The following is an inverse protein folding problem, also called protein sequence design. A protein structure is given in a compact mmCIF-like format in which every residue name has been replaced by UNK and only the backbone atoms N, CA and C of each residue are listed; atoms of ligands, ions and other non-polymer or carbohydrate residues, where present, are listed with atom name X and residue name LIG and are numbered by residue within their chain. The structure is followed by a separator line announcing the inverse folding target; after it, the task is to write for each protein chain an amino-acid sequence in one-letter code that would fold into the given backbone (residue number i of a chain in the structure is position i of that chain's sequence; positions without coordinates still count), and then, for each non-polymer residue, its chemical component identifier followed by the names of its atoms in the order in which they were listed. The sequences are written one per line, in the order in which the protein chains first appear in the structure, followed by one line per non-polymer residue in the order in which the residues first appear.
data_IF_613620393319
#
_entry.id   IF_613620393319
#
_cell.length_a   1.000
_cell.length_b   1.000
_cell.length_c   1.000
_cell.angle_alpha   90.00
_cell.angle_beta   90.00
_cell.angle_gamma   90.00
#
_symmetry.space_group_name_H-M   'P 1'
#
loop_
_entity.id
_entity.type
_entity.pdbx_description
1 polymer ?
#
# COMPACT_ATOMS: atom_id res chain seq x y z
N UNK A 1 18.81 -20.44 -12.10
CA UNK A 1 17.89 -21.40 -12.89
C UNK A 1 18.63 -22.71 -14.22
N UNK A 2 18.61 -23.56 -14.50
CA UNK A 2 19.13 -24.24 -15.76
C UNK A 2 17.61 -24.68 -16.75
N UNK A 3 18.11 -23.83 -17.56
CA UNK A 3 16.78 -23.59 -19.02
C UNK A 3 16.99 -25.60 -19.39
N UNK A 4 15.48 -25.51 -19.57
CA UNK A 4 14.94 -26.98 -19.94
C UNK A 4 15.67 -27.10 -21.79
N UNK A 5 16.36 -28.51 -21.39
CA UNK A 5 17.19 -28.65 -22.98
C UNK A 5 17.12 -28.26 -24.11
N UNK A 6 15.49 -28.29 -24.35
CA UNK A 6 14.79 -27.73 -25.46
C UNK A 6 15.06 -26.25 -25.92
N UNK A 7 15.32 -25.37 -25.08
CA UNK A 7 15.06 -23.61 -25.09
C UNK A 7 16.36 -23.87 -26.31
N UNK A 8 15.83 -23.25 -27.18
CA UNK A 8 16.81 -22.18 -27.88
C UNK A 8 17.38 -21.25 -28.07
N UNK A 9 18.24 -20.47 -28.17
CA UNK A 9 18.79 -19.42 -28.18
C UNK A 9 17.95 -18.32 -28.25
N UNK A 10 16.24 -17.95 -28.69
CA UNK A 10 15.65 -17.36 -28.63
C UNK A 10 15.15 -17.27 -27.39
N UNK A 11 14.62 -17.96 -26.82
CA UNK A 11 13.90 -18.47 -25.65
C UNK A 11 14.85 -17.89 -24.16
N UNK A 12 16.31 -18.16 -24.53
CA UNK A 12 16.91 -17.66 -23.70
C UNK A 12 17.22 -15.85 -23.44
N UNK A 13 17.09 -15.49 -24.66
CA UNK A 13 16.92 -14.13 -24.52
C UNK A 13 15.59 -13.42 -24.58
N UNK A 14 14.74 -14.30 -24.54
CA UNK A 14 12.81 -13.68 -24.71
C UNK A 14 13.44 -13.88 -22.88
N UNK A 15 13.13 -15.24 -22.04
CA UNK A 15 13.34 -15.25 -21.09
C UNK A 15 14.22 -14.12 -19.65
N UNK A 16 15.53 -13.81 -20.62
CA UNK A 16 15.99 -12.34 -19.45
C UNK A 16 15.68 -10.80 -20.24
N UNK A 17 14.94 -11.09 -21.26
CA UNK A 17 14.46 -9.67 -21.52
C UNK A 17 13.34 -9.57 -20.70
N UNK A 18 12.48 -10.91 -20.32
CA UNK A 18 11.42 -10.42 -19.46
C UNK A 18 11.65 -10.27 -18.00
N UNK A 19 12.88 -10.73 -17.88
CA UNK A 19 12.76 -10.63 -16.21
C UNK A 19 13.50 -9.10 -15.85
N UNK A 20 14.73 -9.16 -17.05
CA UNK A 20 14.78 -7.57 -17.09
C UNK A 20 13.73 -6.33 -17.33
N UNK A 21 12.66 -6.89 -17.80
CA UNK A 21 11.71 -5.61 -18.13
C UNK A 21 11.09 -5.59 -16.99
N UNK A 22 10.62 -6.72 -16.00
CA UNK A 22 9.74 -6.88 -15.06
C UNK A 22 10.96 -5.72 -13.64
N UNK A 23 12.12 -6.35 -13.58
CA UNK A 23 12.83 -5.46 -13.10
C UNK A 23 12.62 -4.13 -13.08
N UNK A 24 12.85 -3.37 -14.55
CA UNK A 24 13.03 -2.28 -14.73
C UNK A 24 11.51 -2.06 -13.95
N UNK A 25 10.22 -2.07 -14.27
CA UNK A 25 8.96 -1.83 -14.00
C UNK A 25 8.69 -1.74 -12.30
N UNK A 26 9.67 -3.06 -11.66
CA UNK A 26 9.48 -3.31 -10.33
C UNK A 26 10.49 -1.86 -9.47
N UNK A 27 11.81 -1.35 -10.16
CA UNK A 27 12.62 -0.75 -10.08
C UNK A 27 12.08 1.18 -9.70
N UNK A 28 11.18 1.23 -10.78
CA UNK A 28 10.37 2.36 -11.39
C UNK A 28 9.42 2.28 -10.10
N UNK A 29 8.60 1.40 -10.19
CA UNK A 29 7.37 1.78 -9.24
C UNK A 29 7.80 2.23 -7.46
N UNK A 30 8.89 1.47 -7.04
CA UNK A 30 9.64 1.20 -5.64
C UNK A 30 10.57 2.47 -5.67
N UNK A 31 10.73 3.46 -6.95
CA UNK A 31 11.64 4.61 -6.75
C UNK A 31 11.28 5.54 -6.11
N UNK A 32 10.17 6.05 -5.88
CA UNK A 32 10.00 6.95 -4.79
C UNK A 32 10.19 6.68 -3.28
N UNK A 33 9.90 5.26 -3.15
CA UNK A 33 10.20 4.97 -1.55
C UNK A 33 11.85 4.99 -1.29
N UNK A 34 12.50 4.23 -2.47
CA UNK A 34 14.37 4.93 -2.24
C UNK A 34 14.65 5.91 -2.11
N UNK A 35 13.92 6.88 -2.73
CA UNK A 35 14.12 8.39 -2.64
C UNK A 35 13.91 9.10 -1.36
N UNK A 36 12.38 8.38 -0.72
CA UNK A 36 12.27 8.57 1.10
C UNK A 36 13.28 8.14 1.83
N UNK A 37 13.88 7.25 1.70
CA UNK A 37 14.81 6.66 2.96
C UNK A 37 15.91 7.33 3.15
N UNK A 38 16.53 7.89 2.26
CA UNK A 38 17.49 8.77 2.81
C UNK A 38 16.76 10.08 2.96
N UNK A 39 16.11 10.62 2.91
CA UNK A 39 15.29 11.68 3.29
C UNK A 39 14.64 12.04 4.46
N UNK A 40 14.29 10.88 5.24
CA UNK A 40 13.60 10.05 6.65
C UNK A 40 14.91 10.26 7.37
N UNK A 41 16.26 10.09 7.11
CA UNK A 41 17.30 10.69 8.10
C UNK A 41 17.75 12.42 8.18
N UNK A 42 16.71 12.94 7.51
CA UNK A 42 17.13 14.41 7.04
C UNK A 42 17.11 15.15 8.57
N UNK A 43 18.17 16.16 8.94
CA UNK A 43 17.95 17.16 10.39
C UNK A 43 16.89 17.80 10.07
N UNK A 44 16.48 18.44 8.48
CA UNK A 44 15.76 19.46 8.24
C UNK A 44 14.03 18.85 8.38
N UNK A 45 13.03 19.35 8.92
CA UNK A 45 11.98 19.38 8.37
C UNK A 45 11.17 19.14 6.98
N UNK A 46 12.25 19.27 6.17
CA UNK A 46 12.06 19.49 4.75
C UNK A 46 12.13 18.34 3.87
N UNK A 47 11.14 18.01 3.02
CA UNK A 47 11.28 16.83 1.69
C UNK A 47 12.25 16.96 0.60
N UNK A 48 13.79 17.57 1.08
CA UNK A 48 14.48 18.42 0.40
C UNK A 48 16.25 17.61 0.77
N UNK A 49 16.36 17.42 -1.03
CA UNK A 49 17.98 16.53 0.03
C UNK A 49 19.07 18.29 -0.03
N UNK A 50 19.35 18.65 1.20
CA UNK A 50 19.82 19.32 1.64
C UNK A 50 21.41 19.09 0.97
N UNK A 51 22.23 20.78 0.97
CA UNK A 51 23.68 20.95 0.51
C UNK A 51 23.97 19.60 1.39
N UNK A 52 24.25 19.45 2.80
CA UNK A 52 25.09 18.87 3.67
C UNK A 52 24.55 17.48 3.37
N UNK A 53 23.60 16.89 3.05
CA UNK A 53 23.24 15.61 2.51
C UNK A 53 23.66 15.32 1.37
N UNK A 54 23.99 15.91 0.29
CA UNK A 54 24.34 16.29 -0.98
C UNK A 54 25.93 15.91 -0.81
N UNK A 55 26.69 16.28 0.06
CA UNK A 55 28.20 16.18 0.48
C UNK A 55 28.69 15.30 1.42
N UNK A 56 27.40 14.42 1.90
CA UNK A 56 27.48 13.39 2.42
C UNK A 56 28.19 14.23 4.16
N UNK A 57 27.97 15.22 4.61
CA UNK A 57 28.34 15.44 6.03
C UNK A 57 27.49 14.79 7.19
N UNK A 58 28.06 14.36 8.07
CA UNK A 58 27.34 13.61 8.83
C UNK A 58 26.24 14.47 9.69
N UNK A 59 26.67 15.71 9.70
CA UNK A 59 25.86 17.03 10.62
C UNK A 59 24.73 16.68 10.12
N UNK A 60 24.42 16.31 8.60
CA UNK A 60 22.47 16.78 7.74
C UNK A 60 22.06 15.60 8.13
N UNK A 61 22.46 14.38 9.02
CA UNK A 61 22.04 13.04 9.20
C UNK A 61 21.67 13.13 10.88
N UNK A 62 19.78 12.77 10.84
CA UNK A 62 19.76 12.41 12.28
C UNK A 62 18.63 11.51 12.40
N UNK A 63 18.27 10.72 13.51
CA UNK A 63 17.83 9.63 13.98
C UNK A 63 16.03 10.20 14.61
N UNK A 64 16.63 11.47 14.56
CA UNK A 64 15.45 12.29 15.40
C UNK A 64 13.86 12.27 15.11
N UNK A 65 13.60 11.67 13.93
CA UNK A 65 12.00 11.73 13.78
C UNK A 65 11.37 9.74 13.85
N UNK A 66 12.39 9.12 13.96
CA UNK A 66 11.96 7.71 14.70
C UNK A 66 12.31 7.80 15.88
N UNK A 67 13.28 8.43 16.82
CA UNK A 67 12.69 9.07 17.90
C UNK A 67 11.45 9.31 18.03
N UNK A 68 10.97 10.42 18.07
CA UNK A 68 9.65 11.22 17.73
C UNK A 68 8.39 10.23 17.35
N UNK A 69 8.83 9.18 16.77
CA UNK A 69 7.58 8.58 16.75
C UNK A 69 7.51 7.66 17.43
N UNK A 70 8.30 7.10 18.24
CA UNK A 70 8.08 5.84 19.51
C UNK A 70 8.14 7.01 21.12
N UNK A 71 8.56 8.33 20.85
CA UNK A 71 8.78 9.25 22.28
C UNK A 71 7.06 10.00 22.14
N UNK A 72 6.80 10.05 21.48
CA UNK A 72 5.52 10.85 20.97
C UNK A 72 4.16 10.20 21.49
N UNK A 73 3.55 10.44 22.50
CA UNK A 73 2.16 9.87 22.82
C UNK A 73 1.28 9.76 21.77
N UNK A 74 1.34 11.33 20.78
CA UNK A 74 0.30 11.15 20.05
C UNK A 74 0.65 10.18 18.66
N UNK A 75 1.76 9.89 18.82
CA UNK A 75 2.16 9.21 17.20
C UNK A 75 2.01 7.69 17.92
N UNK A 76 1.99 7.53 19.17
CA UNK A 76 1.75 5.46 19.23
C UNK A 76 0.67 5.37 19.93
N UNK A 77 -0.04 6.65 20.07
CA UNK A 77 -1.65 6.57 20.57
C UNK A 77 -2.31 6.19 19.17
N UNK A 78 -1.90 7.43 18.03
CA UNK A 78 -2.73 6.73 16.79
C UNK A 78 -2.41 6.32 15.58
N UNK A 79 -1.12 5.01 16.25
CA UNK A 79 -0.69 3.81 15.66
C UNK A 79 -1.35 2.51 16.25
N UNK A 80 -1.49 2.51 17.66
CA UNK A 80 -2.12 1.82 17.72
C UNK A 80 -3.79 1.40 17.88
N UNK A 81 -4.06 2.94 17.80
CA UNK A 81 -5.75 2.97 17.25
C UNK A 81 -5.74 2.72 16.07
N UNK A 82 -4.83 2.82 14.93
CA UNK A 82 -4.57 2.40 13.56
C UNK A 82 -4.70 1.01 13.39
N UNK A 83 -4.21 0.17 14.21
CA UNK A 83 -4.10 -1.29 14.58
C UNK A 83 -5.23 -1.95 15.11
N UNK A 84 -5.42 -1.28 15.99
CA UNK A 84 -6.86 -1.67 16.37
C UNK A 84 -8.50 -1.91 15.39
N UNK A 85 -8.39 -0.75 15.47
CA UNK A 85 -9.69 -0.52 13.78
C UNK A 85 -9.25 -1.04 12.56
N UNK A 86 -7.74 -1.56 12.08
CA UNK A 86 -7.74 -2.65 11.08
C UNK A 86 -7.83 -4.18 11.10
N UNK A 87 -7.79 -4.05 12.63
CA UNK A 87 -7.44 -5.73 12.79
C UNK A 87 -9.46 -6.00 12.81
N UNK A 88 -9.80 -5.51 13.25
CA UNK A 88 -11.57 -5.93 13.77
C UNK A 88 -11.93 -5.17 11.97
N UNK A 89 -12.11 -4.44 11.56
CA UNK A 89 -12.61 -4.35 10.47
C UNK A 89 -11.82 -4.94 9.75
N UNK A 90 -10.72 -5.94 9.24
CA UNK A 90 -10.75 -6.61 8.25
C UNK A 90 -11.66 -8.16 8.77
N UNK A 91 -11.18 -8.86 10.15
CA UNK A 91 -11.58 -9.33 10.58
C UNK A 91 -13.70 -9.56 9.93
N UNK A 92 -14.18 -8.65 10.32
CA UNK A 92 -15.61 -8.22 10.02
C UNK A 92 -15.98 -8.47 8.68
N UNK A 93 -14.99 -7.46 8.01
CA UNK A 93 -15.10 -7.23 6.52
C UNK A 93 -15.28 -8.69 5.61
N UNK A 94 -13.94 -9.50 6.21
CA UNK A 94 -13.79 -10.77 5.54
C UNK A 94 -14.91 -11.79 5.80
N UNK A 95 -15.49 -11.69 7.40
CA UNK A 95 -16.50 -12.72 7.56
C UNK A 95 -17.86 -12.40 6.58
N UNK A 96 -17.95 -11.32 6.92
CA UNK A 96 -19.65 -10.52 6.32
C UNK A 96 -19.23 -10.85 4.45
N UNK A 97 -18.13 -10.02 4.01
CA UNK A 97 -17.88 -10.21 2.78
C UNK A 97 -17.70 -12.03 2.25
N UNK A 98 -17.38 -12.61 2.66
CA UNK A 98 -17.45 -14.07 2.75
C UNK A 98 -18.62 -14.63 2.22
N UNK A 99 -19.57 -14.13 3.62
CA UNK A 99 -20.61 -15.14 3.42
C UNK A 99 -21.43 -14.33 2.74
N UNK A 100 -21.12 -13.18 1.55
CA UNK A 100 -22.34 -12.53 1.19
C UNK A 100 -21.73 -12.96 -0.01
N UNK A 101 -20.78 -13.72 -0.55
CA UNK A 101 -19.80 -14.04 -1.74
C UNK A 101 -20.49 -15.34 -2.11
N UNK A 102 -20.50 -16.23 -0.81
CA UNK A 102 -20.98 -17.44 -0.50
C UNK A 102 -22.43 -17.30 -0.93
N UNK A 103 -23.50 -17.04 -0.37
CA UNK A 103 -24.70 -16.24 -0.74
C UNK A 103 -25.38 -16.37 -1.89
N UNK A 104 -24.28 -14.97 -2.47
CA UNK A 104 -24.56 -14.38 -3.96
C UNK A 104 -24.24 -14.86 -5.16
N UNK A 105 -23.19 -16.59 -4.76
CA UNK A 105 -22.64 -17.79 -5.63
C UNK A 105 -23.53 -18.61 -5.68
N UNK A 106 -24.64 -18.54 -4.95
CA UNK A 106 -25.79 -20.10 -5.39
C UNK A 106 -26.74 -19.66 -6.45
N UNK A 107 -26.86 -20.49 -7.18
CA UNK A 107 -27.81 -20.70 -8.85
C UNK A 107 -29.00 -19.39 -8.04
N UNK A 108 -29.77 -20.41 -7.02
CA UNK A 108 -31.36 -19.70 -6.55
C UNK A 108 -31.39 -19.20 -5.59
N UNK A 109 -30.90 -17.82 -6.17
CA UNK A 109 -31.28 -17.10 -4.57
C UNK A 109 -31.46 -15.75 -5.62
N UNK A 110 -32.97 -15.51 -4.86
CA UNK A 110 -33.94 -14.53 -4.87
C UNK A 110 -33.39 -13.38 -4.46
N UNK A 111 -33.83 -12.43 -5.31
CA UNK A 111 -33.69 -11.30 -5.88
C UNK A 111 -31.99 -10.55 -5.76
N UNK A 112 -31.55 -11.07 -6.09
CA UNK A 112 -29.95 -11.20 -6.52
C UNK A 112 -29.48 -9.68 -7.18
N UNK A 113 -30.10 -9.44 -8.35
CA UNK A 113 -29.69 -7.81 -8.64
C UNK A 113 -29.89 -6.78 -7.77
N UNK A 114 -31.04 -6.67 -6.83
CA UNK A 114 -31.09 -6.02 -6.18
C UNK A 114 -29.96 -5.69 -4.78
N UNK A 115 -29.75 -7.22 -4.79
CA UNK A 115 -28.87 -7.23 -3.34
C UNK A 115 -27.45 -6.78 -3.93
N UNK A 116 -27.12 -7.43 -4.74
CA UNK A 116 -25.79 -6.82 -5.74
C UNK A 116 -25.67 -5.37 -6.04
N UNK A 117 -27.14 -4.43 -6.27
CA UNK A 117 -27.13 -3.36 -6.85
C UNK A 117 -26.55 -2.57 -5.48
N UNK A 118 -27.17 -3.31 -4.17
CA UNK A 118 -27.03 -2.30 -2.73
C UNK A 118 -25.20 -2.30 -2.13
N UNK A 119 -25.07 -3.65 -2.27
CA UNK A 119 -23.80 -3.87 -2.06
C UNK A 119 -22.75 -3.00 -2.91
N UNK A 120 -23.12 -2.99 -4.20
CA UNK A 120 -21.93 -1.91 -5.11
C UNK A 120 -22.14 -0.65 -5.13
N UNK A 121 -22.98 -0.02 -4.73
CA UNK A 121 -23.99 1.20 -4.71
C UNK A 121 -22.68 2.46 -3.71
N UNK A 122 -21.96 1.39 -2.46
CA UNK A 122 -21.29 2.47 -2.25
C UNK A 122 -19.70 2.54 -2.58
N UNK A 123 -19.39 1.43 -3.68
CA UNK A 123 -17.88 1.34 -4.39
C UNK A 123 -18.16 3.01 -5.89
N UNK A 124 -19.73 3.10 -5.79
CA UNK A 124 -19.54 4.11 -7.05
C UNK A 124 -19.84 5.73 -6.46
N UNK A 125 -20.44 5.59 -5.37
CA UNK A 125 -20.25 6.82 -3.99
C UNK A 125 -18.59 7.40 -3.96
N UNK A 126 -18.46 8.87 -3.91
CA UNK A 126 -17.00 9.11 -3.83
C UNK A 126 -16.85 9.18 -2.14
N UNK A 127 -15.80 8.14 -1.79
CA UNK A 127 -15.46 8.29 -0.14
C UNK A 127 -15.59 9.79 0.05
N UNK A 128 -15.03 10.85 -0.79
CA UNK A 128 -15.18 12.42 -0.39
C UNK A 128 -16.06 13.14 0.56
N UNK A 129 -17.11 12.66 -0.41
CA UNK A 129 -18.37 13.02 -0.06
C UNK A 129 -18.93 12.06 1.24
N UNK A 130 -18.74 10.82 1.54
CA UNK A 130 -19.07 10.25 2.58
C UNK A 130 -18.37 10.26 3.37
N UNK A 131 -17.24 10.57 3.25
CA UNK A 131 -15.99 11.44 4.90
C UNK A 131 -16.37 12.56 5.11
N UNK A 132 -16.84 13.61 4.01
CA UNK A 132 -17.67 14.60 4.72
C UNK A 132 -18.83 14.77 5.57
N UNK A 133 -19.80 13.97 4.69
CA UNK A 133 -20.86 13.74 5.42
C UNK A 133 -21.15 13.33 7.48
N UNK A 134 -20.09 12.07 6.99
CA UNK A 134 -19.72 11.85 8.21
C UNK A 134 -18.77 12.53 9.35
N UNK A 135 -18.36 14.07 8.96
CA UNK A 135 -17.44 14.48 9.46
C UNK A 135 -18.12 15.57 9.75
N UNK A 136 -19.38 16.21 9.39
CA UNK A 136 -20.30 17.26 9.54
C UNK A 136 -21.79 16.83 10.39
N UNK A 137 -22.04 15.29 10.56
CA UNK A 137 -23.28 14.83 11.21
C UNK A 137 -22.57 13.74 12.12
#
# INVERSE_FOLDING_TARGET
MAFPPYVGLSGKIGHYGFLTFCACVFLFLIAPILVIIPLSFNVEPYFTFTEGMMALDPSAYSLRWYDDILTNPQWVFSAKNSIFVAFFSTLIATILGTLAALGLSQSHMPYKPLVMGVLISPMIVPLIISAAGMFFF
#
